data_IF_110757110777
#
_entry.id   IF_110757110777
#
_cell.length_a   1.000
_cell.length_b   1.000
_cell.length_c   1.000
_cell.angle_alpha   90.00
_cell.angle_beta   90.00
_cell.angle_gamma   90.00
#
_symmetry.space_group_name_H-M   'P 1'
#
loop_
_entity.id
_entity.type
_entity.pdbx_description
1 polymer ?
#
# COMPACT_ATOMS: atom_id res chain seq x y z
N UNK A 1 6.04 11.84 77.22
CA UNK A 1 5.73 10.51 76.61
C UNK A 1 4.55 10.78 75.02
N UNK A 2 3.37 12.23 75.79
CA UNK A 2 2.45 12.60 74.64
C UNK A 2 2.81 12.91 73.27
N UNK A 3 4.08 13.38 72.98
CA UNK A 3 5.02 13.61 72.13
C UNK A 3 5.26 12.19 71.36
N UNK A 4 5.64 11.35 71.87
CA UNK A 4 6.47 10.27 71.20
C UNK A 4 5.10 9.31 71.09
N UNK A 5 4.14 9.56 71.16
CA UNK A 5 2.82 8.43 71.15
C UNK A 5 2.11 8.93 69.94
N UNK A 6 2.11 10.36 69.54
CA UNK A 6 1.62 11.33 68.46
C UNK A 6 2.52 10.76 67.13
N UNK A 7 3.75 10.84 67.17
CA UNK A 7 4.68 10.80 66.15
C UNK A 7 4.93 9.04 65.27
N UNK A 8 4.76 8.39 66.35
CA UNK A 8 4.78 6.82 66.57
C UNK A 8 3.09 6.16 65.42
N UNK A 9 1.79 7.14 65.72
CA UNK A 9 0.66 7.07 65.12
C UNK A 9 1.25 7.33 63.83
N UNK A 10 1.73 8.54 63.67
CA UNK A 10 1.51 9.01 62.03
C UNK A 10 2.40 8.29 61.27
N UNK A 11 3.51 7.71 62.06
CA UNK A 11 4.67 6.80 61.24
C UNK A 11 4.22 5.65 60.94
N UNK A 12 3.02 5.20 61.44
CA UNK A 12 2.17 3.71 61.53
C UNK A 12 0.86 4.00 60.37
N UNK A 13 0.50 5.43 60.16
CA UNK A 13 -0.09 6.00 58.92
C UNK A 13 0.24 5.85 57.32
N UNK A 14 1.68 6.20 57.29
CA UNK A 14 2.40 7.03 56.07
C UNK A 14 2.47 5.78 55.26
N UNK A 15 3.06 4.03 55.75
CA UNK A 15 3.09 3.14 55.05
C UNK A 15 1.56 2.38 54.30
N UNK A 16 0.34 3.18 55.04
CA UNK A 16 -0.80 2.79 54.15
C UNK A 16 -1.57 3.43 53.39
N UNK A 17 -0.93 4.85 52.78
CA UNK A 17 -1.45 5.88 51.82
C UNK A 17 -0.32 5.66 50.78
N UNK A 18 1.44 5.13 51.17
CA UNK A 18 1.97 4.95 49.93
C UNK A 18 2.22 3.82 49.04
N UNK A 19 1.56 2.84 49.79
CA UNK A 19 1.10 1.36 48.82
C UNK A 19 -0.29 1.63 48.41
N UNK A 20 -1.32 2.05 48.43
CA UNK A 20 -2.50 2.53 47.74
C UNK A 20 -2.10 2.79 46.54
N UNK A 21 -1.32 3.38 46.27
CA UNK A 21 -1.28 4.28 44.69
C UNK A 21 -0.40 3.00 43.63
N UNK A 22 -0.84 1.54 43.90
CA UNK A 22 -0.48 0.61 43.13
C UNK A 22 -1.83 0.40 42.20
N UNK A 23 -2.94 1.00 42.58
CA UNK A 23 -4.53 1.21 41.67
C UNK A 23 -4.69 1.61 40.65
N UNK A 24 -3.38 2.42 39.59
CA UNK A 24 -3.42 3.10 38.75
C UNK A 24 -2.19 2.79 37.67
N UNK A 25 -2.10 1.27 37.28
CA UNK A 25 -2.31 0.70 36.27
C UNK A 25 -3.81 0.62 35.37
N UNK A 26 -4.13 1.60 35.47
CA UNK A 26 -5.37 1.98 34.86
C UNK A 26 -5.53 1.18 33.26
N UNK A 27 -6.10 0.34 33.21
CA UNK A 27 -5.96 -0.57 31.45
C UNK A 27 -6.66 0.85 30.86
N UNK A 28 -6.77 1.71 30.65
CA UNK A 28 -6.76 3.35 29.64
C UNK A 28 -5.33 3.48 29.73
N UNK A 29 -4.24 3.24 30.45
CA UNK A 29 -2.66 3.53 30.55
C UNK A 29 -1.89 2.52 30.08
N UNK A 30 -2.62 1.20 29.72
CA UNK A 30 -1.91 0.05 28.81
C UNK A 30 -2.80 -0.12 28.28
N UNK A 31 -3.89 0.51 27.69
CA UNK A 31 -4.40 0.34 26.41
C UNK A 31 -3.53 1.31 24.94
N UNK A 32 -2.82 1.98 26.01
CA UNK A 32 -1.42 3.28 24.85
C UNK A 32 -0.45 2.15 24.82
N UNK A 33 0.14 1.18 26.06
CA UNK A 33 0.86 0.75 26.15
C UNK A 33 0.59 -0.94 25.45
N UNK A 34 -0.26 -1.78 25.46
CA UNK A 34 -0.81 -2.90 24.54
C UNK A 34 -0.49 -2.63 23.03
N UNK A 35 -0.31 -0.68 22.28
CA UNK A 35 0.82 -0.63 21.04
C UNK A 35 0.30 -1.23 19.93
N UNK A 36 -1.07 -1.31 19.72
CA UNK A 36 -1.63 -0.66 18.60
C UNK A 36 -1.89 -0.10 17.83
N UNK A 37 -0.53 0.99 18.06
CA UNK A 37 -0.40 2.57 17.48
C UNK A 37 -0.57 2.08 15.78
N UNK A 38 -0.93 2.21 14.95
CA UNK A 38 -0.81 1.71 14.10
C UNK A 38 0.58 2.75 13.20
N UNK A 39 0.70 1.50 12.31
CA UNK A 39 2.58 1.63 12.06
C UNK A 39 2.00 2.71 10.64
N UNK A 40 2.44 4.35 10.91
CA UNK A 40 2.60 5.07 10.05
C UNK A 40 3.72 4.97 9.26
N UNK A 41 3.14 4.64 7.34
CA UNK A 41 4.05 4.59 6.63
C UNK A 41 4.22 5.10 5.43
N UNK A 42 5.28 5.92 5.75
CA UNK A 42 5.62 6.53 3.99
C UNK A 42 6.62 5.83 3.19
N UNK A 43 5.48 5.89 1.60
CA UNK A 43 6.24 5.12 1.07
C UNK A 43 6.62 6.27 -0.59
N UNK A 44 7.47 5.63 -1.49
CA UNK A 44 7.63 6.45 -2.62
C UNK A 44 8.23 5.26 -3.47
N UNK A 45 7.12 5.10 -4.60
CA UNK A 45 6.81 4.13 -5.76
C UNK A 45 7.05 4.90 -6.94
N UNK A 46 8.05 4.30 -7.74
CA UNK A 46 8.34 4.45 -9.23
C UNK A 46 8.56 3.01 -9.91
N UNK A 47 7.56 2.42 -10.53
CA UNK A 47 7.95 1.39 -11.55
C UNK A 47 7.33 1.75 -12.75
N UNK A 48 8.79 0.86 -13.17
CA UNK A 48 8.85 0.65 -15.02
C UNK A 48 8.91 -0.29 -15.24
N UNK A 49 8.69 -0.61 -16.23
CA UNK A 49 8.66 -2.29 -16.98
C UNK A 49 8.88 -1.48 -18.38
N UNK A 50 9.83 -2.37 -19.06
CA UNK A 50 10.81 -2.36 -20.41
C UNK A 50 10.09 -1.95 -21.41
N UNK A 51 9.22 -3.38 -21.34
CA UNK A 51 8.29 -3.54 -22.47
C UNK A 51 7.47 -4.93 -22.07
N UNK A 52 6.66 -4.95 -22.83
CA UNK A 52 5.15 -6.20 -22.55
C UNK A 52 5.19 -6.74 -24.24
N UNK A 53 5.66 -7.53 -24.31
CA UNK A 53 5.12 -8.26 -25.81
C UNK A 53 4.42 -9.47 -25.76
N UNK A 54 3.28 -9.90 -26.63
CA UNK A 54 2.53 -10.53 -27.05
C UNK A 54 2.47 -10.93 -28.18
N UNK A 55 3.09 -12.36 -28.85
CA UNK A 55 3.03 -13.24 -29.92
C UNK A 55 2.23 -13.79 -30.01
N UNK A 56 1.33 -13.30 -30.76
CA UNK A 56 0.40 -14.73 -31.77
C UNK A 56 1.06 -15.65 -33.07
N UNK A 57 0.96 -16.67 -32.15
CA UNK A 57 2.23 -17.57 -33.22
C UNK A 57 1.45 -18.53 -33.97
N UNK A 58 0.24 -18.92 -33.71
CA UNK A 58 -0.69 -19.36 -34.80
C UNK A 58 -1.56 -18.26 -35.97
N UNK A 59 -1.97 -17.37 -35.35
CA UNK A 59 -2.80 -16.23 -36.15
C UNK A 59 -4.37 -16.14 -36.43
N UNK A 60 -4.92 -15.60 -36.35
CA UNK A 60 -6.48 -15.42 -36.78
C UNK A 60 -6.58 -15.82 -38.31
N UNK A 61 -7.11 -16.70 -38.58
CA UNK A 61 -7.59 -17.80 -39.33
C UNK A 61 -9.10 -18.14 -38.88
N UNK A 62 -10.14 -17.88 -39.41
CA UNK A 62 -11.54 -18.54 -39.20
C UNK A 62 -11.88 -19.63 -39.83
N UNK A 63 -10.75 -20.11 -40.76
CA UNK A 63 -11.33 -21.78 -41.40
C UNK A 63 -10.61 -22.88 -41.21
N UNK A 64 -9.11 -22.52 -41.15
CA UNK A 64 -7.63 -23.75 -40.82
C UNK A 64 -6.91 -23.05 -39.57
N UNK A 65 -7.14 -23.55 -38.38
CA UNK A 65 -6.12 -23.56 -37.60
C UNK A 65 -4.54 -23.50 -38.09
N UNK A 66 -3.53 -22.49 -37.54
CA UNK A 66 -2.62 -22.13 -38.12
C UNK A 66 -2.34 -21.36 -39.70
N UNK A 67 -3.00 -21.14 -40.10
CA UNK A 67 -3.21 -20.34 -41.85
C UNK A 67 -3.23 -18.88 -41.95
N UNK A 68 -3.41 -18.63 -40.31
CA UNK A 68 -3.19 -16.84 -40.62
C UNK A 68 -1.89 -16.25 -40.08
N UNK A 69 -1.70 -15.03 -40.45
CA UNK A 69 -0.86 -14.10 -40.01
C UNK A 69 -0.21 -14.00 -38.80
N UNK A 70 1.02 -14.45 -38.49
CA UNK A 70 1.46 -14.19 -37.35
C UNK A 70 1.50 -12.84 -36.79
N UNK A 71 1.32 -12.31 -35.75
CA UNK A 71 1.54 -10.77 -34.98
C UNK A 71 1.50 -10.67 -33.85
N UNK A 72 2.48 -9.55 -33.38
CA UNK A 72 2.74 -8.97 -32.22
C UNK A 72 2.30 -7.75 -31.62
N UNK A 73 1.61 -7.73 -30.38
CA UNK A 73 1.27 -6.49 -29.94
C UNK A 73 2.55 -5.89 -28.45
N UNK A 74 3.19 -4.95 -29.03
CA UNK A 74 4.27 -4.50 -27.98
C UNK A 74 3.97 -2.91 -27.31
N UNK A 75 3.80 -3.56 -26.34
CA UNK A 75 3.81 -2.26 -25.46
C UNK A 75 5.16 -1.72 -24.80
N UNK A 76 5.34 -0.34 -25.59
CA UNK A 76 7.21 -0.07 -24.55
C UNK A 76 6.83 0.81 -24.14
N UNK A 77 7.70 0.63 -22.70
CA UNK A 77 7.73 1.46 -21.75
C UNK A 77 7.02 1.27 -21.14
N UNK A 78 6.55 0.97 -19.78
CA UNK A 78 5.08 1.45 -19.03
C UNK A 78 5.73 1.63 -17.63
N UNK A 79 5.29 2.56 -17.29
CA UNK A 79 5.48 3.67 -16.18
C UNK A 79 4.62 3.63 -15.21
N UNK A 80 4.41 3.93 -13.93
CA UNK A 80 3.67 4.16 -13.03
C UNK A 80 4.40 4.83 -12.48
N UNK A 81 3.61 6.39 -12.09
CA UNK A 81 4.31 7.32 -11.53
C UNK A 81 3.49 8.49 -11.45
N UNK A 82 4.02 10.23 -11.29
CA UNK A 82 3.41 11.40 -10.57
C UNK A 82 3.84 12.36 -12.36
N UNK A 83 3.58 12.49 -12.95
CA UNK A 83 4.00 13.39 -14.33
C UNK A 83 6.01 12.61 -14.30
N UNK A 84 6.60 12.04 -14.16
CA UNK A 84 7.72 11.45 -14.36
C UNK A 84 8.55 10.96 -12.84
N UNK A 85 7.47 11.70 -11.53
CA UNK A 85 7.96 11.70 -10.05
C UNK A 85 7.46 10.51 -9.89
N UNK A 86 8.23 9.87 -8.60
CA UNK A 86 7.73 8.77 -7.83
C UNK A 86 6.35 9.01 -7.15
N UNK A 87 5.09 8.15 -7.24
CA UNK A 87 4.56 8.56 -6.76
C UNK A 87 4.59 8.43 -5.05
N UNK A 88 4.08 9.51 -4.47
CA UNK A 88 4.42 9.35 -2.93
C UNK A 88 3.29 9.14 -1.95
N UNK A 89 3.56 8.77 -1.49
CA UNK A 89 2.04 7.75 0.04
C UNK A 89 2.47 8.00 0.98
N UNK A 90 2.05 8.46 2.11
CA UNK A 90 1.77 9.74 3.09
C UNK A 90 0.66 9.41 3.99
N UNK A 91 0.73 8.72 5.13
CA UNK A 91 -0.32 7.91 6.06
C UNK A 91 -0.93 6.40 5.77
N UNK A 92 -0.27 5.82 5.09
CA UNK A 92 -0.81 4.88 5.42
C UNK A 92 -1.51 4.20 6.55
N UNK A 93 -1.84 3.60 6.80
CA UNK A 93 -2.43 3.13 8.31
C UNK A 93 -2.80 1.57 8.62
N UNK A 94 -1.84 0.64 9.11
CA UNK A 94 -2.57 -0.52 9.98
C UNK A 94 -2.69 -0.85 10.34
N UNK A 95 -4.12 -1.39 10.57
CA UNK A 95 -4.92 -1.78 11.89
C UNK A 95 -5.34 -3.24 11.95
N UNK A 96 -5.67 -3.54 13.38
CA UNK A 96 -6.72 -4.78 13.38
C UNK A 96 -8.07 -4.15 13.93
N UNK A 97 -9.09 -4.50 13.20
CA UNK A 97 -10.15 -4.13 13.55
C UNK A 97 -10.95 -5.04 13.59
N UNK A 98 -12.04 -5.04 14.45
CA UNK A 98 -13.40 -6.71 14.44
C UNK A 98 -12.97 -8.01 14.13
N UNK A 99 -11.59 -8.46 14.46
CA UNK A 99 -10.78 -9.70 13.80
C UNK A 99 -10.29 -9.63 12.28
N UNK A 100 -10.38 -8.37 11.96
CA UNK A 100 -9.64 -8.21 10.55
C UNK A 100 -8.99 -7.44 10.81
N UNK A 101 -8.03 -7.36 9.58
CA UNK A 101 -6.71 -6.85 9.24
C UNK A 101 -7.32 -5.99 8.32
N UNK A 102 -7.24 -4.52 8.86
CA UNK A 102 -7.81 -3.02 8.05
C UNK A 102 -6.21 -2.15 7.62
N UNK A 103 -6.39 -2.54 6.29
CA UNK A 103 -5.12 -0.96 5.71
C UNK A 103 -5.90 0.00 4.96
N UNK A 104 -5.37 1.25 5.87
CA UNK A 104 -6.26 2.67 4.91
C UNK A 104 -5.15 2.99 3.62
N UNK A 105 -5.22 2.82 3.25
CA UNK A 105 -4.78 4.16 2.08
C UNK A 105 -4.69 5.33 1.89
N UNK A 106 -3.29 5.66 1.48
CA UNK A 106 -3.23 7.31 2.06
C UNK A 106 -3.86 7.60 0.10
N UNK A 107 -4.20 9.10 0.35
CA UNK A 107 -4.80 9.79 -1.41
C UNK A 107 -3.15 9.91 -2.26
N UNK A 108 -3.48 8.23 -2.91
CA UNK A 108 -2.70 8.48 -4.24
C UNK A 108 -3.14 9.12 -5.06
N UNK A 109 -2.07 10.18 -5.80
CA UNK A 109 -2.75 10.82 -7.12
C UNK A 109 -1.35 10.19 -8.53
N UNK A 110 -1.69 9.33 -9.50
CA UNK A 110 -0.92 9.17 -10.15
C UNK A 110 -1.25 9.03 -11.58
N UNK A 111 -0.30 8.41 -12.57
CA UNK A 111 -0.63 8.28 -13.89
C UNK A 111 -0.28 6.70 -13.94
N UNK A 112 -0.49 6.24 -14.97
CA UNK A 112 -0.13 4.74 -15.82
C UNK A 112 0.04 5.33 -17.62
N UNK A 113 1.58 5.51 -17.67
CA UNK A 113 1.85 5.50 -19.17
C UNK A 113 2.14 4.20 -19.69
N UNK A 114 2.31 4.38 -20.97
CA UNK A 114 2.31 3.56 -22.47
C UNK A 114 2.98 3.96 -22.92
N UNK A 115 4.15 3.80 -22.97
CA UNK A 115 4.99 4.41 -24.40
C UNK A 115 4.37 3.94 -25.27
N UNK A 116 4.65 3.94 -26.98
CA UNK A 116 4.37 3.63 -28.14
C UNK A 116 4.08 1.90 -27.77
N UNK A 117 2.77 1.97 -28.47
CA UNK A 117 2.55 0.79 -28.96
C UNK A 117 2.52 0.29 -30.30
N UNK A 118 2.91 -0.72 -30.21
CA UNK A 118 2.90 -1.18 -31.77
C UNK A 118 2.05 -2.58 -31.84
N UNK A 119 1.55 -2.66 -33.24
CA UNK A 119 0.97 -3.92 -33.65
C UNK A 119 1.89 -4.31 -35.07
N UNK A 120 2.91 -5.88 -34.81
CA UNK A 120 3.78 -5.50 -35.34
C UNK A 120 3.75 -7.37 -36.25
N UNK A 121 3.85 -7.79 -37.23
CA UNK A 121 4.21 -9.35 -37.95
C UNK A 121 4.53 -10.56 -36.96
N UNK A 122 5.39 -9.76 -35.65
CA UNK A 122 6.11 -10.80 -35.01
C UNK A 122 7.73 -10.99 -35.25
N UNK A 123 7.89 -10.89 -36.61
CA UNK A 123 9.07 -11.12 -36.99
C UNK A 123 10.22 -9.63 -37.53
N UNK A 124 9.30 -8.93 -37.73
CA UNK A 124 10.27 -7.30 -37.83
C UNK A 124 10.04 -6.46 -36.79
N UNK A 125 11.30 -5.63 -36.51
CA UNK A 125 11.62 -5.14 -35.68
C UNK A 125 10.27 -3.88 -35.61
N UNK A 126 10.02 -3.07 -34.86
CA UNK A 126 8.67 -2.16 -34.52
C UNK A 126 9.08 -0.95 -35.10
N UNK A 127 8.56 -0.31 -35.82
CA UNK A 127 9.33 1.10 -36.83
C UNK A 127 8.24 1.94 -36.07
N UNK A 128 7.82 2.84 -36.76
CA UNK A 128 7.12 4.17 -36.43
C UNK A 128 5.55 4.34 -37.38
N UNK A 129 5.79 3.65 -38.32
CA UNK A 129 5.11 3.17 -39.08
C UNK A 129 3.73 2.15 -38.29
N UNK A 130 4.17 1.23 -37.53
CA UNK A 130 3.23 0.26 -37.27
C UNK A 130 2.98 0.65 -35.67
N UNK A 131 3.08 1.87 -35.48
CA UNK A 131 2.35 2.38 -34.33
C UNK A 131 1.51 2.65 -33.80
N UNK A 132 0.43 2.47 -32.75
CA UNK A 132 -1.09 3.08 -32.79
C UNK A 132 -1.16 4.08 -31.98
N UNK A 133 0.33 4.55 -31.35
CA UNK A 133 0.48 5.75 -30.30
C UNK A 133 0.88 5.20 -29.34
N UNK A 134 0.23 6.12 -27.70
CA UNK A 134 0.62 6.12 -26.96
C UNK A 134 -0.54 6.28 -25.60
N UNK A 135 -0.58 5.40 -24.29
CA UNK A 135 -1.44 5.45 -23.84
C UNK A 135 -1.43 6.29 -22.55
N UNK A 136 -1.82 6.73 -21.90
CA UNK A 136 -2.35 7.53 -20.86
C UNK A 136 -3.40 7.18 -19.75
N UNK A 137 -3.33 6.86 -18.67
CA UNK A 137 -4.27 6.60 -17.90
C UNK A 137 -3.87 7.93 -16.82
N UNK A 138 -4.52 8.96 -16.58
CA UNK A 138 -4.33 10.50 -15.55
C UNK A 138 -5.40 10.15 -14.13
N UNK A 139 -4.67 10.93 -13.37
CA UNK A 139 -5.71 10.86 -12.08
C UNK A 139 -6.10 10.04 -11.27
N UNK A 140 -5.04 8.86 -11.24
CA UNK A 140 -5.38 7.64 -10.33
C UNK A 140 -5.50 7.85 -9.18
N UNK A 141 -6.86 8.29 -8.76
CA UNK A 141 -7.05 8.16 -7.33
C UNK A 141 -7.73 7.40 -6.21
N UNK A 142 -6.40 6.87 -5.18
CA UNK A 142 -6.98 5.78 -4.55
C UNK A 142 -7.14 6.37 -3.27
N UNK A 143 -7.89 7.62 -3.01
CA UNK A 143 -8.24 8.45 -1.45
C UNK A 143 -9.72 7.87 -1.63
N UNK A 144 -9.49 7.14 0.22
CA UNK A 144 -10.96 6.40 0.66
C UNK A 144 -11.07 5.18 0.10
N UNK A 145 -10.22 4.73 -0.25
CA UNK A 145 -10.06 3.03 -0.94
C UNK A 145 -9.68 2.14 0.44
N UNK A 146 -9.65 1.04 0.33
CA UNK A 146 -9.62 0.29 1.95
C UNK A 146 -8.96 -1.32 1.45
N UNK A 147 -7.87 -1.73 1.79
CA UNK A 147 -7.62 -3.31 1.39
C UNK A 147 -8.58 -3.79 2.55
N UNK A 148 -9.04 -4.74 2.87
CA UNK A 148 -9.22 -5.47 3.77
C UNK A 148 -9.20 -7.10 3.61
N UNK A 149 -8.40 -7.65 4.86
CA UNK A 149 -7.73 -9.33 4.79
C UNK A 149 -9.05 -9.78 5.83
N UNK A 150 -9.88 -10.75 5.67
CA UNK A 150 -10.21 -11.38 6.17
C UNK A 150 -10.32 -12.84 6.73
N UNK A 151 -10.45 -13.19 7.62
CA UNK A 151 -10.11 -14.51 7.59
C UNK A 151 -10.95 -15.08 7.37
N UNK A 152 -10.54 -16.72 6.94
CA UNK A 152 -11.24 -17.87 6.01
C UNK A 152 -12.17 -18.25 7.13
#
# INVERSE_FOLDING_TARGET
MKKLVILAAILMLVPGMALADMGLLNESSLNDVTGQVGITIDQSLKATIGAVEWTDADGFETTTPGGGNTGALELSVITIDNGGNAISMTGLTIDADDASLVIGLPAMTGDISVGNIYLTDGSTAATTSSSLGSLTISDLNMSGSKVVVMPH
#
